data_IF_980670940296
#
_entry.id   IF_980670940296
#
_cell.length_a   1.000
_cell.length_b   1.000
_cell.length_c   1.000
_cell.angle_alpha   90.00
_cell.angle_beta   90.00
_cell.angle_gamma   90.00
#
_symmetry.space_group_name_H-M   'P 1'
#
loop_
_entity.id
_entity.type
_entity.pdbx_description
1 polymer ?
#
# COMPACT_ATOMS: atom_id res chain seq x y z
N UNK A 1 50.70 69.52 36.64
CA UNK A 1 50.50 68.20 35.70
C UNK A 1 48.47 68.45 35.28
N UNK A 2 48.28 69.39 34.69
CA UNK A 2 46.49 69.25 34.60
C UNK A 2 46.24 69.76 32.93
N UNK A 3 47.35 70.27 32.52
CA UNK A 3 47.23 70.67 30.97
C UNK A 3 47.22 69.62 30.03
N UNK A 4 47.83 68.58 29.96
CA UNK A 4 47.62 67.33 28.79
C UNK A 4 46.66 66.60 29.11
N UNK A 5 45.50 66.67 29.82
CA UNK A 5 44.50 65.32 30.26
C UNK A 5 43.31 66.27 28.90
N UNK A 6 43.21 67.72 29.08
CA UNK A 6 41.90 67.96 28.07
C UNK A 6 42.45 67.87 26.38
N UNK A 7 43.90 67.64 26.06
CA UNK A 7 43.76 67.46 24.66
C UNK A 7 43.33 66.48 23.69
N UNK A 8 43.43 65.30 24.49
CA UNK A 8 43.30 63.85 23.82
C UNK A 8 41.87 63.55 24.25
N UNK A 9 40.61 64.00 24.83
CA UNK A 9 39.42 63.67 24.97
C UNK A 9 38.94 64.68 23.81
N UNK A 10 39.71 65.43 23.28
CA UNK A 10 38.75 66.16 22.31
C UNK A 10 39.15 65.67 20.95
N UNK A 11 40.48 65.07 20.65
CA UNK A 11 40.91 64.29 19.54
C UNK A 11 40.10 63.07 19.65
N UNK A 12 39.84 62.07 20.47
CA UNK A 12 38.84 60.74 20.27
C UNK A 12 37.26 61.21 20.04
N UNK A 13 36.95 62.44 20.70
CA UNK A 13 35.37 62.96 20.03
C UNK A 13 35.56 63.31 18.33
N UNK A 14 36.32 63.75 17.73
CA UNK A 14 36.61 64.27 16.44
C UNK A 14 36.64 63.37 15.88
N UNK A 15 37.57 62.33 15.90
CA UNK A 15 37.98 60.56 15.38
C UNK A 15 36.43 59.88 15.40
N UNK A 16 36.07 59.55 16.19
CA UNK A 16 34.44 58.83 16.53
C UNK A 16 33.39 59.27 15.23
N UNK A 17 33.61 60.66 15.56
CA UNK A 17 32.32 61.08 14.26
C UNK A 17 32.92 60.45 12.85
N UNK A 18 34.11 60.94 12.36
CA UNK A 18 34.28 60.66 10.92
C UNK A 18 33.88 58.71 10.69
N UNK A 19 34.29 58.12 12.05
CA UNK A 19 34.15 56.92 11.91
C UNK A 19 32.79 56.15 11.33
N UNK A 20 31.50 57.16 12.12
CA UNK A 20 30.37 56.52 12.03
C UNK A 20 29.74 57.15 10.87
N UNK A 21 30.19 58.39 10.35
CA UNK A 21 29.42 58.92 8.75
C UNK A 21 30.00 58.07 7.63
N UNK A 22 31.35 57.34 7.91
CA UNK A 22 31.74 56.46 6.73
C UNK A 22 31.27 55.21 6.72
N UNK A 23 30.69 54.50 8.23
CA UNK A 23 30.12 53.09 8.72
C UNK A 23 28.77 53.51 7.98
N UNK A 24 27.91 54.41 7.72
CA UNK A 24 26.35 54.89 7.68
C UNK A 24 26.76 55.15 5.82
N UNK A 25 27.30 55.22 5.17
CA UNK A 25 27.84 55.46 3.77
C UNK A 25 27.67 54.19 3.25
N UNK A 26 28.92 53.48 4.19
CA UNK A 26 29.24 52.00 3.39
C UNK A 26 27.76 51.09 3.22
N UNK A 27 26.99 51.24 4.51
CA UNK A 27 25.92 50.30 4.63
C UNK A 27 24.62 50.35 3.78
N UNK A 28 25.00 51.68 3.03
CA UNK A 28 23.49 51.95 2.16
C UNK A 28 24.00 51.55 1.03
N UNK A 29 25.35 51.37 0.63
CA UNK A 29 25.44 51.37 -0.62
C UNK A 29 25.08 49.67 -0.58
N UNK A 30 25.65 48.77 0.15
CA UNK A 30 25.72 47.23 0.24
C UNK A 30 24.05 46.65 0.25
N UNK A 31 23.28 47.67 0.92
CA UNK A 31 22.05 47.27 1.00
C UNK A 31 21.19 47.34 0.09
N UNK A 32 21.26 48.36 -0.96
CA UNK A 32 21.17 48.56 -2.78
C UNK A 32 21.57 48.00 -3.38
N UNK A 33 23.22 46.99 -3.51
CA UNK A 33 22.97 45.89 -4.10
C UNK A 33 22.48 44.83 -4.17
N UNK A 34 22.45 44.60 -2.62
CA UNK A 34 21.61 43.21 -2.36
C UNK A 34 20.29 42.91 -2.46
N UNK A 35 19.54 44.23 -2.74
CA UNK A 35 18.28 44.02 -2.99
C UNK A 35 18.15 43.59 -4.95
N UNK A 36 19.16 44.51 -5.86
CA UNK A 36 19.53 44.22 -7.03
C UNK A 36 19.91 42.76 -7.41
N UNK A 37 20.59 41.76 -6.91
CA UNK A 37 20.99 40.48 -7.05
C UNK A 37 19.60 39.83 -6.33
N UNK A 38 18.47 39.72 -5.84
CA UNK A 38 17.34 39.13 -5.38
C UNK A 38 16.51 39.04 -6.89
N UNK A 39 16.72 40.39 -7.62
CA UNK A 39 15.36 40.52 -8.45
C UNK A 39 16.20 39.75 -9.62
N UNK A 40 17.28 39.02 -9.76
CA UNK A 40 18.30 38.47 -11.25
C UNK A 40 18.07 37.18 -10.85
N UNK A 41 17.62 36.78 -9.47
CA UNK A 41 17.89 35.60 -9.22
C UNK A 41 16.22 34.87 -9.38
N UNK A 42 15.05 35.76 -9.57
CA UNK A 42 14.04 35.26 -9.65
C UNK A 42 13.73 35.09 -11.11
N UNK A 43 14.34 35.59 -12.03
CA UNK A 43 13.91 35.38 -13.75
C UNK A 43 14.66 33.89 -14.39
N UNK A 44 15.19 32.94 -13.31
CA UNK A 44 16.10 32.14 -13.99
C UNK A 44 15.64 30.85 -13.45
N UNK A 45 14.37 30.77 -12.40
CA UNK A 45 13.90 29.73 -11.92
C UNK A 45 12.62 28.87 -12.95
N UNK A 46 12.09 29.59 -13.51
CA UNK A 46 10.95 29.19 -14.35
C UNK A 46 11.24 27.78 -14.84
N UNK A 47 12.51 27.34 -15.97
CA UNK A 47 12.87 26.12 -16.24
C UNK A 47 12.92 25.57 -15.02
N UNK A 48 13.53 25.35 -14.48
CA UNK A 48 14.28 24.47 -13.11
C UNK A 48 12.53 24.25 -12.03
N UNK A 49 11.86 24.75 -12.14
CA UNK A 49 10.44 24.45 -11.79
C UNK A 49 9.31 24.13 -12.71
N UNK A 50 9.48 24.15 -14.06
CA UNK A 50 8.84 23.52 -15.03
C UNK A 50 9.88 21.89 -15.28
N UNK A 51 10.68 21.75 -15.52
CA UNK A 51 11.29 20.56 -14.99
C UNK A 51 11.01 19.69 -13.46
N UNK A 52 11.01 20.59 -12.29
CA UNK A 52 10.89 19.49 -11.09
C UNK A 52 9.38 19.10 -11.44
N UNK A 53 8.38 20.05 -11.92
CA UNK A 53 6.68 19.68 -12.26
C UNK A 53 6.99 18.31 -13.18
N UNK A 54 7.78 18.56 -14.11
CA UNK A 54 7.78 17.40 -15.11
C UNK A 54 8.10 16.06 -14.62
N UNK A 55 9.11 16.27 -13.66
CA UNK A 55 9.71 14.68 -12.95
C UNK A 55 8.85 14.14 -11.89
N UNK A 56 8.26 15.05 -11.74
CA UNK A 56 6.94 14.67 -10.13
C UNK A 56 6.11 13.89 -11.35
N UNK A 57 5.32 14.66 -12.23
CA UNK A 57 4.21 13.69 -12.96
C UNK A 57 4.77 12.31 -13.86
N UNK A 58 5.94 12.39 -14.47
CA UNK A 58 6.66 11.02 -14.85
C UNK A 58 6.32 10.07 -13.70
N UNK A 59 6.91 10.77 -12.88
CA UNK A 59 7.49 9.24 -11.24
C UNK A 59 5.90 8.71 -10.95
N UNK A 60 4.89 9.65 -10.63
CA UNK A 60 3.57 10.00 -10.29
C UNK A 60 2.60 9.13 -11.40
N UNK A 61 3.09 9.15 -12.39
CA UNK A 61 2.47 8.36 -13.98
C UNK A 61 2.74 6.71 -13.79
N UNK A 62 4.35 6.64 -13.65
CA UNK A 62 4.75 5.31 -13.70
C UNK A 62 4.14 4.15 -12.53
N UNK A 63 4.06 4.34 -11.46
CA UNK A 63 2.96 4.03 -10.32
C UNK A 63 1.96 4.16 -10.16
N UNK A 64 0.72 4.66 -11.20
CA UNK A 64 -0.65 5.36 -11.05
C UNK A 64 -1.17 4.29 -10.64
N UNK A 65 -1.67 3.15 -11.63
CA UNK A 65 -2.32 2.32 -11.66
C UNK A 65 -1.88 1.14 -10.74
N UNK A 66 -0.90 0.41 -10.58
CA UNK A 66 -0.49 -0.12 -9.30
C UNK A 66 -0.82 0.61 -8.04
N UNK A 67 -0.83 2.15 -7.49
CA UNK A 67 -1.20 2.79 -6.66
C UNK A 67 -2.50 2.96 -6.73
N UNK A 68 -3.40 3.25 -7.70
CA UNK A 68 -4.69 3.23 -7.84
C UNK A 68 -5.18 1.68 -6.84
N UNK A 69 -4.50 0.81 -7.29
CA UNK A 69 -5.12 -0.28 -7.31
C UNK A 69 -4.92 -0.91 -5.63
N UNK A 70 -3.93 -0.18 -4.97
CA UNK A 70 -3.53 -1.06 -3.92
C UNK A 70 -3.63 -0.14 -2.39
N UNK A 71 -3.02 1.09 -2.67
CA UNK A 71 -2.98 2.53 -2.35
C UNK A 71 -3.67 4.05 -2.38
N UNK A 72 -5.14 3.88 -3.20
CA UNK A 72 -5.67 4.57 -3.77
C UNK A 72 -5.97 5.94 -2.57
N UNK A 73 -6.25 5.85 -1.37
CA UNK A 73 -6.17 7.18 -0.62
C UNK A 73 -4.95 7.80 -0.83
N UNK A 74 -3.69 7.39 -0.89
CA UNK A 74 -2.19 7.75 -0.39
C UNK A 74 -2.76 8.89 -2.17
N UNK A 75 -2.52 7.74 -3.06
CA UNK A 75 -2.43 8.38 -4.30
C UNK A 75 -3.14 9.69 -4.59
N UNK A 76 -4.48 9.66 -4.20
CA UNK A 76 -5.16 11.14 -4.28
C UNK A 76 -4.76 12.39 -3.03
N UNK A 77 -3.91 11.88 -2.03
CA UNK A 77 -3.53 13.01 -1.71
C UNK A 77 -1.96 13.11 -1.97
N UNK A 78 -1.65 12.18 -2.78
CA UNK A 78 -0.17 13.10 -4.00
C UNK A 78 -0.50 13.65 -4.68
N UNK A 79 -1.79 13.18 -5.85
CA UNK A 79 -1.84 14.18 -7.17
C UNK A 79 -2.70 15.50 -6.62
N UNK A 80 -3.48 15.57 -5.11
CA UNK A 80 -3.45 16.98 -4.69
C UNK A 80 -2.27 17.95 -4.47
N UNK A 81 -1.08 17.53 -4.02
CA UNK A 81 0.11 17.96 -3.72
C UNK A 81 0.59 18.18 -5.06
N UNK A 82 0.83 17.49 -5.76
CA UNK A 82 1.48 17.82 -7.24
C UNK A 82 -0.08 18.93 -7.87
N UNK A 83 -1.43 18.88 -7.70
CA UNK A 83 -1.93 19.81 -8.78
C UNK A 83 -1.62 21.53 -7.69
N UNK A 84 -1.66 21.32 -6.46
CA UNK A 84 -0.93 22.06 -6.00
C UNK A 84 0.14 22.99 -6.41
N UNK A 85 1.33 22.44 -6.48
CA UNK A 85 2.44 22.82 -7.29
C UNK A 85 2.50 23.50 -8.71
N UNK A 86 1.38 22.62 -9.62
CA UNK A 86 1.23 23.33 -10.68
C UNK A 86 0.30 24.74 -11.05
N UNK A 87 -0.72 24.33 -9.81
CA UNK A 87 -1.26 26.02 -9.73
C UNK A 87 -0.34 26.83 -8.97
N UNK A 88 0.77 26.73 -8.21
CA UNK A 88 1.59 27.81 -7.89
C UNK A 88 2.40 28.21 -9.00
N UNK A 89 2.83 27.03 -9.86
CA UNK A 89 3.87 27.32 -11.05
C UNK A 89 2.93 28.29 -11.91
N UNK A 90 1.92 28.27 -12.28
CA UNK A 90 0.97 28.63 -13.02
C UNK A 90 0.54 30.21 -12.54
N UNK A 91 0.56 30.40 -11.80
CA UNK A 91 0.80 31.75 -10.70
C UNK A 91 2.53 32.30 -10.86
N UNK A 92 3.01 31.91 -11.37
CA UNK A 92 4.67 32.56 -11.59
C UNK A 92 5.64 32.13 -10.27
N UNK A 93 5.13 31.57 -9.34
CA UNK A 93 5.57 31.36 -7.87
C UNK A 93 6.41 29.92 -7.65
N UNK A 94 7.44 30.21 -8.59
CA UNK A 94 8.70 29.44 -9.10
C UNK A 94 9.38 29.04 -7.88
N UNK A 95 9.86 29.66 -7.26
CA UNK A 95 10.53 29.67 -6.08
C UNK A 95 9.65 28.58 -4.23
N UNK A 96 8.49 28.87 -4.57
CA UNK A 96 7.11 27.56 -3.99
C UNK A 96 7.51 26.49 -4.46
N UNK A 97 7.36 26.25 -5.40
CA UNK A 97 7.24 24.79 -6.11
C UNK A 97 9.05 24.46 -5.81
N UNK A 98 9.85 24.63 -6.28
CA UNK A 98 11.40 24.39 -6.13
C UNK A 98 11.28 24.42 -4.35
N UNK A 99 10.96 25.01 -3.58
CA UNK A 99 10.50 24.70 -2.29
C UNK A 99 10.25 23.44 -2.12
N UNK A 100 8.83 23.07 -2.66
CA UNK A 100 8.00 22.14 -1.92
C UNK A 100 8.08 21.03 -3.13
N UNK A 101 8.66 20.78 -4.03
CA UNK A 101 8.96 19.92 -5.11
C UNK A 101 9.94 18.35 -4.15
N UNK A 102 10.26 18.92 -3.83
CA UNK A 102 11.70 17.52 -2.95
C UNK A 102 10.68 16.72 -2.11
N UNK A 103 9.82 17.41 -1.19
CA UNK A 103 8.75 17.11 -0.38
C UNK A 103 7.50 16.28 -0.89
N UNK A 104 7.25 17.04 -2.34
CA UNK A 104 6.09 15.96 -3.03
C UNK A 104 7.07 14.91 -3.65
N UNK A 105 8.51 14.86 -4.32
CA UNK A 105 9.23 13.25 -4.61
C UNK A 105 9.18 12.41 -3.42
N UNK A 106 9.65 13.10 -2.41
CA UNK A 106 9.58 11.78 -0.80
C UNK A 106 8.16 11.29 -1.11
N UNK A 107 7.02 11.72 -1.37
CA UNK A 107 5.44 11.36 -0.78
C UNK A 107 5.10 10.16 -1.89
N UNK A 108 5.94 10.83 -3.47
CA UNK A 108 5.76 9.72 -4.36
C UNK A 108 6.72 8.79 -4.49
N UNK A 109 7.96 8.59 -3.92
CA UNK A 109 8.51 7.42 -3.38
C UNK A 109 7.97 6.67 -2.21
N UNK A 110 7.34 7.21 -1.24
CA UNK A 110 6.63 6.44 -0.05
C UNK A 110 5.46 5.69 -0.32
N UNK A 111 4.52 6.49 -1.50
CA UNK A 111 3.84 6.06 -2.21
C UNK A 111 4.16 4.57 -3.16
N UNK A 112 5.29 4.68 -3.97
CA UNK A 112 5.35 3.00 -4.52
C UNK A 112 5.75 2.25 -3.76
N UNK A 113 6.67 2.54 -2.75
CA UNK A 113 7.22 1.46 -1.64
C UNK A 113 5.50 1.13 -0.99
N UNK A 114 5.11 2.03 -0.54
CA UNK A 114 3.45 1.34 -0.29
C UNK A 114 2.46 0.36 -0.97
N UNK A 115 2.51 1.12 -1.74
CA UNK A 115 2.07 0.06 -3.36
C UNK A 115 2.37 -1.02 -3.61
N UNK A 116 3.73 -0.87 -3.53
CA UNK A 116 4.62 -2.81 -4.16
C UNK A 116 4.56 -3.39 -2.99
N UNK A 117 4.56 -2.87 -1.69
CA UNK A 117 4.32 -3.67 -0.54
C UNK A 117 2.85 -4.46 -0.39
N UNK A 118 2.02 -3.86 -0.46
CA UNK A 118 0.31 -3.76 -0.80
C UNK A 118 0.56 -4.98 -1.72
N UNK A 119 1.03 -4.65 -3.01
CA UNK A 119 1.15 -5.79 -4.28
C UNK A 119 1.28 -6.99 -3.41
N UNK A 120 2.89 -6.50 -3.20
CA UNK A 120 3.91 -8.17 -3.27
C UNK A 120 2.56 -8.70 -1.49
N UNK A 121 2.56 -8.37 -0.78
CA UNK A 121 1.19 -9.15 -0.05
C UNK A 121 -0.06 -9.92 -0.54
N UNK A 122 -0.64 -8.97 -1.30
CA UNK A 122 -1.59 -9.44 -2.02
C UNK A 122 -1.37 -10.18 -2.47
N UNK A 123 -0.50 -11.03 -3.38
CA UNK A 123 0.09 -12.02 -4.32
C UNK A 123 0.30 -12.72 -3.48
N UNK A 124 1.16 -13.33 -2.72
CA UNK A 124 1.56 -14.07 -1.52
C UNK A 124 0.24 -14.54 -1.29
N UNK A 125 -0.80 -13.66 -0.67
CA UNK A 125 -2.01 -14.22 0.18
C UNK A 125 -2.84 -14.98 -1.20
N UNK A 126 -2.69 -14.52 -2.44
CA UNK A 126 -3.26 -15.59 -3.27
C UNK A 126 -2.65 -16.63 -3.50
N UNK A 127 -1.38 -16.59 -3.53
CA UNK A 127 -0.63 -17.78 -3.60
C UNK A 127 -0.84 -19.03 -2.82
N UNK A 128 -0.75 -18.02 -1.27
CA UNK A 128 -1.49 -18.82 -0.37
C UNK A 128 -2.90 -20.41 -0.51
N UNK A 129 -3.78 -19.10 -0.80
CA UNK A 129 -4.98 -19.24 -0.71
C UNK A 129 -5.28 -20.74 -2.22
N UNK A 130 -4.14 -19.98 -3.33
CA UNK A 130 -4.28 -21.29 -4.06
C UNK A 130 -3.71 -22.36 -3.90
N UNK A 131 -2.99 -22.63 -2.85
CA UNK A 131 -2.10 -23.84 -2.35
C UNK A 131 -2.89 -24.59 -1.74
N UNK A 132 -3.71 -24.00 -1.00
CA UNK A 132 -4.67 -24.52 0.12
C UNK A 132 -6.01 -25.20 -0.87
N UNK A 133 -6.02 -24.66 -1.97
CA UNK A 133 -6.94 -25.09 -2.66
C UNK A 133 -6.64 -26.18 -3.24
N UNK A 134 -5.41 -26.24 -4.09
CA UNK A 134 -4.47 -27.62 -4.49
C UNK A 134 -4.54 -28.64 -3.52
N UNK A 135 -4.45 -28.48 -2.15
CA UNK A 135 -4.60 -29.15 -1.49
C UNK A 135 -5.89 -29.88 -1.17
N UNK A 136 -7.41 -29.63 -1.40
CA UNK A 136 -8.42 -30.00 -1.00
C UNK A 136 -9.09 -30.68 -2.14
N UNK A 137 -8.31 -30.23 -3.47
CA UNK A 137 -8.40 -31.22 -4.53
C UNK A 137 -7.93 -32.18 -4.82
N UNK A 138 -6.81 -32.58 -3.92
CA UNK A 138 -6.27 -34.10 -3.96
C UNK A 138 -6.92 -34.53 -2.25
N UNK A 139 -7.42 -34.05 -1.55
CA UNK A 139 -7.87 -34.63 -0.43
C UNK A 139 -9.16 -34.67 -0.29
N UNK A 140 -10.32 -34.19 -1.03
CA UNK A 140 -11.82 -33.88 -0.98
C UNK A 140 -12.25 -35.19 -1.89
N UNK A 141 -11.94 -35.16 -2.95
CA UNK A 141 -12.26 -36.55 -3.79
C UNK A 141 -12.04 -37.69 -3.20
N UNK A 142 -10.61 -38.10 -2.20
CA UNK A 142 -10.65 -39.04 -2.08
C UNK A 142 -11.78 -39.64 -1.09
N UNK A 143 -11.89 -38.59 -0.13
CA UNK A 143 -12.75 -38.60 1.27
C UNK A 143 -14.30 -38.81 0.92
N UNK A 144 -14.75 -38.46 -0.22
CA UNK A 144 -16.15 -38.62 -0.99
C UNK A 144 -16.04 -39.81 -1.23
N UNK A 145 -15.71 -40.28 -2.55
CA UNK A 145 -14.97 -41.33 -3.15
C UNK A 145 -14.95 -42.69 -1.78
N UNK A 146 -14.20 -42.34 -0.64
CA UNK A 146 -14.12 -43.18 0.25
C UNK A 146 -15.77 -43.27 0.97
N UNK A 147 -16.21 -42.62 1.27
CA UNK A 147 -17.55 -42.61 1.59
C UNK A 147 -18.56 -42.93 0.51
N UNK A 148 -18.47 -42.73 -0.48
CA UNK A 148 -19.70 -43.82 -1.80
C UNK A 148 -19.17 -44.88 -1.94
N UNK A 149 -18.05 -45.81 -1.50
CA UNK A 149 -17.08 -46.83 -1.24
C UNK A 149 -18.66 -47.53 0.16
N UNK A 150 -18.42 -46.70 0.79
CA UNK A 150 -18.60 -47.35 2.32
C UNK A 150 -19.80 -47.45 2.14
N UNK A 151 -20.50 -46.84 2.09
CA UNK A 151 -21.90 -46.28 1.65
C UNK A 151 -22.62 -47.61 1.04
N UNK A 152 -21.92 -47.67 -0.22
CA UNK A 152 -22.49 -49.22 -1.15
C UNK A 152 -22.18 -50.42 0.16
N UNK A 153 -20.97 -50.30 0.40
CA UNK A 153 -20.92 -51.75 0.81
C UNK A 153 -21.31 -52.04 2.06
N UNK A 154 -22.11 -51.09 2.64
CA UNK A 154 -23.41 -50.91 3.94
C UNK A 154 -24.29 -51.31 3.51
N UNK A 155 -24.92 -50.86 1.98
CA UNK A 155 -25.98 -51.03 1.29
C UNK A 155 -26.16 -52.56 1.13
N UNK A 156 -25.31 -53.21 0.48
CA UNK A 156 -24.87 -54.34 0.27
C UNK A 156 -24.94 -55.08 0.83
N UNK A 157 -24.19 -54.55 2.09
CA UNK A 157 -23.87 -56.20 3.20
C UNK A 157 -25.12 -56.12 4.37
N UNK A 158 -24.60 -57.76 5.30
CA UNK A 158 -25.91 -57.95 6.13
C UNK A 158 -26.06 -57.48 7.21
N UNK A 159 -25.89 -56.26 7.54
CA UNK A 159 -25.64 -55.83 9.24
C UNK A 159 -24.80 -54.59 8.80
N UNK A 160 -25.06 -53.73 10.00
CA UNK A 160 -24.35 -52.38 9.62
C UNK A 160 -23.45 -52.18 11.15
N UNK A 161 -22.26 -51.62 11.13
CA UNK A 161 -21.37 -51.77 12.43
C UNK A 161 -21.82 -51.47 13.58
N UNK A 162 -21.35 -51.56 14.67
CA UNK A 162 -21.60 -51.36 15.73
C UNK A 162 -21.74 -50.23 16.37
N UNK A 163 -22.97 -49.21 17.04
CA UNK A 163 -22.96 -48.06 16.97
C UNK A 163 -23.78 -47.50 15.57
N UNK A 164 -23.99 -47.82 14.40
CA UNK A 164 -24.21 -47.59 13.56
C UNK A 164 -25.75 -47.49 13.51
N UNK A 165 -26.96 -46.95 13.24
CA UNK A 165 -28.30 -47.27 13.33
C UNK A 165 -28.33 -47.29 12.03
N UNK A 166 -30.13 -47.75 11.56
CA UNK A 166 -30.90 -47.32 10.27
C UNK A 166 -31.16 -45.32 9.96
N UNK A 167 -31.08 -45.18 10.79
CA UNK A 167 -31.71 -43.48 11.36
C UNK A 167 -30.76 -43.34 10.76
N UNK A 168 -28.99 -42.87 11.08
CA UNK A 168 -28.03 -42.60 11.20
C UNK A 168 -27.34 -42.95 9.68
N UNK A 169 -27.44 -44.30 9.02
CA UNK A 169 -27.24 -44.57 8.18
C UNK A 169 -27.94 -44.11 7.07
N UNK A 170 -29.33 -43.76 7.22
CA UNK A 170 -30.41 -43.58 6.05
C UNK A 170 -29.40 -41.72 5.87
N UNK A 171 -29.42 -41.05 6.86
CA UNK A 171 -29.20 -39.48 7.17
C UNK A 171 -27.52 -39.21 6.47
N UNK A 172 -26.64 -40.28 6.97
CA UNK A 172 -25.05 -40.60 6.07
C UNK A 172 -25.22 -40.66 4.50
N UNK A 173 -26.33 -41.51 4.03
CA UNK A 173 -26.30 -41.83 2.57
C UNK A 173 -26.52 -40.68 2.13
N UNK A 174 -28.15 -39.98 2.80
CA UNK A 174 -28.43 -38.37 1.96
C UNK A 174 -27.22 -37.51 1.76
N UNK A 175 -26.83 -37.40 3.05
CA UNK A 175 -25.40 -36.65 3.30
C UNK A 175 -24.04 -36.86 2.17
N UNK A 176 -24.04 -37.93 2.26
CA UNK A 176 -22.85 -38.55 0.75
C UNK A 176 -23.18 -37.72 -0.51
N UNK A 177 -24.55 -38.20 -0.93
CA UNK A 177 -25.28 -37.38 -1.59
C UNK A 177 -24.68 -36.25 -1.93
N UNK A 178 -25.03 -35.28 -1.28
CA UNK A 178 -25.31 -33.93 -1.16
C UNK A 178 -23.68 -33.53 -1.16
N UNK A 179 -22.41 -34.27 -1.24
CA UNK A 179 -21.19 -33.64 -1.03
C UNK A 179 -20.70 -33.75 -2.67
N UNK A 180 -21.53 -34.10 -3.51
CA UNK A 180 -21.04 -34.13 -5.18
C UNK A 180 -21.27 -33.08 -5.37
N UNK A 181 -22.46 -32.12 -5.16
CA UNK A 181 -23.43 -30.83 -5.29
C UNK A 181 -22.52 -29.48 -4.80
N UNK A 182 -22.04 -30.23 -3.16
CA UNK A 182 -21.12 -29.17 -2.46
C UNK A 182 -20.07 -28.91 -3.74
N UNK A 183 -19.19 -29.87 -3.85
CA UNK A 183 -17.72 -30.47 -3.99
C UNK A 183 -17.52 -29.43 -5.84
N UNK A 184 -18.68 -30.19 -6.56
CA UNK A 184 -19.69 -29.18 -7.69
C UNK A 184 -19.39 -28.23 -7.68
N UNK A 185 -20.04 -27.12 -6.64
CA UNK A 185 -20.28 -25.52 -6.38
C UNK A 185 -18.91 -25.07 -6.15
N UNK A 186 -18.22 -25.61 -5.20
CA UNK A 186 -16.65 -25.27 -4.58
C UNK A 186 -15.58 -25.31 -5.91
N UNK A 187 -15.93 -26.28 -7.35
CA UNK A 187 -15.06 -25.80 -8.53
C UNK A 187 -15.30 -24.54 -9.22
N UNK A 188 -16.88 -24.40 -9.59
CA UNK A 188 -17.42 -23.55 -9.98
C UNK A 188 -16.92 -22.05 -9.77
N UNK A 189 -16.80 -21.94 -8.33
CA UNK A 189 -16.47 -20.61 -7.64
C UNK A 189 -14.71 -20.51 -8.32
N UNK A 190 -14.06 -21.33 -8.14
CA UNK A 190 -12.66 -21.68 -8.48
C UNK A 190 -12.89 -20.84 -10.18
N UNK A 191 -13.72 -21.64 -10.83
CA UNK A 191 -13.76 -21.32 -12.20
C UNK A 191 -13.87 -19.88 -12.63
N UNK A 192 -14.52 -19.15 -11.68
CA UNK A 192 -14.80 -17.68 -11.78
C UNK A 192 -14.11 -16.83 -10.88
N UNK A 193 -12.83 -17.47 -10.52
CA UNK A 193 -11.33 -16.63 -10.16
C UNK A 193 -11.65 -16.91 -8.57
N UNK A 194 -12.35 -16.86 -7.72
CA UNK A 194 -12.79 -16.87 -6.75
C UNK A 194 -11.77 -17.65 -5.68
N UNK A 195 -10.82 -18.27 -5.45
CA UNK A 195 -10.37 -18.65 -4.60
C UNK A 195 -10.76 -18.82 -3.67
N UNK A 196 -10.72 -17.52 -2.81
CA UNK A 196 -10.97 -17.59 -1.08
C UNK A 196 -12.33 -18.62 -1.09
N UNK A 197 -13.12 -18.07 -1.70
CA UNK A 197 -14.73 -19.02 -1.66
C UNK A 197 -14.41 -20.20 -2.22
N UNK A 198 -13.96 -20.40 -2.75
CA UNK A 198 -13.70 -21.90 -3.33
C UNK A 198 -13.44 -22.93 -2.28
N UNK A 199 -12.15 -22.30 -1.60
CA UNK A 199 -11.25 -22.61 -0.27
C UNK A 199 -12.55 -23.05 0.84
N UNK A 200 -12.92 -21.94 1.03
CA UNK A 200 -13.84 -22.12 1.96
C UNK A 200 -14.88 -22.91 1.55
N UNK A 201 -15.88 -22.73 0.24
CA UNK A 201 -16.55 -24.34 0.18
C UNK A 201 -15.99 -25.85 0.24
N UNK A 202 -14.85 -25.54 -0.43
CA UNK A 202 -14.39 -26.57 -0.17
C UNK A 202 -13.78 -27.14 1.31
N UNK A 203 -13.57 -26.67 2.14
CA UNK A 203 -13.40 -26.81 3.51
C UNK A 203 -14.57 -27.53 4.08
N UNK A 204 -15.20 -26.51 3.78
CA UNK A 204 -17.25 -27.26 4.32
C UNK A 204 -17.39 -28.65 3.25
N UNK A 205 -17.15 -28.80 2.43
CA UNK A 205 -17.08 -30.62 1.81
C UNK A 205 -16.24 -31.47 2.76
N UNK A 206 -15.15 -31.14 2.86
CA UNK A 206 -14.18 -31.57 3.67
C UNK A 206 -15.16 -32.02 5.24
N UNK A 207 -14.71 -31.13 6.02
CA UNK A 207 -15.60 -31.23 7.45
C UNK A 207 -16.66 -32.12 7.15
N UNK A 208 -17.88 -31.53 6.07
CA UNK A 208 -19.07 -32.50 6.25
C UNK A 208 -18.66 -33.98 5.87
N UNK A 209 -17.65 -34.67 5.11
CA UNK A 209 -17.32 -35.80 5.05
C UNK A 209 -16.61 -36.46 5.96
N UNK A 210 -15.99 -35.39 6.66
CA UNK A 210 -15.56 -36.30 7.95
C UNK A 210 -15.98 -36.26 9.07
N UNK A 211 -17.45 -35.40 9.17
CA UNK A 211 -18.69 -35.91 10.06
C UNK A 211 -19.55 -37.34 9.51
N UNK A 212 -20.06 -36.93 8.19
CA UNK A 212 -20.11 -38.04 7.84
C UNK A 212 -19.53 -39.72 7.80
N UNK A 213 -18.05 -39.36 7.62
CA UNK A 213 -17.12 -40.66 7.88
C UNK A 213 -17.20 -40.90 9.78
N UNK A 214 -17.02 -40.43 10.42
CA UNK A 214 -17.71 -40.43 11.61
C UNK A 214 -19.39 -41.15 11.95
N UNK A 215 -19.88 -41.03 11.37
CA UNK A 215 -21.38 -41.16 11.33
C UNK A 215 -21.39 -43.00 11.09
N UNK A 216 -20.55 -43.06 9.95
CA UNK A 216 -20.91 -44.09 9.56
C UNK A 216 -19.78 -45.49 10.28
N UNK A 217 -18.91 -44.77 11.28
CA UNK A 217 -18.37 -45.96 12.25
C UNK A 217 -16.62 -46.02 11.34
N UNK A 218 -16.46 -44.76 9.86
CA UNK A 218 -14.83 -45.19 9.77
C UNK A 218 -13.99 -44.35 10.63
N UNK A 219 -12.60 -44.83 10.62
CA UNK A 219 -11.91 -43.98 11.06
C UNK A 219 -11.15 -42.96 10.15
N UNK A 220 -11.10 -41.29 10.28
CA UNK A 220 -10.03 -40.18 9.21
C UNK A 220 -8.99 -41.29 9.26
N UNK A 221 -8.48 -41.09 8.30
CA UNK A 221 -7.06 -41.50 7.82
C UNK A 221 -6.35 -40.60 7.71
#
# INVERSE_FOLDING_TARGET
MTKYKSARLKWDCVNRSYHQELLMKRSNWLAVSAAAMLMLACSNQKAPAEEAIAKLDTSLEAIHDTAAKYAPDTLKSVESQVSALKQSLAKGDYSSVLAAAPAVATAIKALREDAQTKSSEADAALAKVKQEWRTLTYEVPKLVAGLHTQVDTLSSGRGLPKGVTKASFASAKDGVASLDAMWTDANNTVSSGDYAGAVTKGQAVKDKATELMHALGMKPS
#
